data_IF_810609332714
#
_entry.id   IF_810609332714
#
_cell.length_a   1.000
_cell.length_b   1.000
_cell.length_c   1.000
_cell.angle_alpha   90.00
_cell.angle_beta   90.00
_cell.angle_gamma   90.00
#
_symmetry.space_group_name_H-M   'P 1'
#
loop_
_entity.id
_entity.type
_entity.pdbx_description
1 polymer ?
#
# COMPACT_ATOMS: atom_id res chain seq x y z
N UNK A 1 -56.43 66.91 3.68
CA UNK A 1 -56.31 65.50 4.34
C UNK A 1 -56.19 64.69 3.06
N UNK A 2 -54.31 64.37 2.99
CA UNK A 2 -53.78 63.56 2.68
C UNK A 2 -52.82 63.13 3.25
N UNK A 3 -52.87 61.41 3.26
CA UNK A 3 -52.38 60.22 3.77
C UNK A 3 -51.17 60.08 3.50
N UNK A 4 -49.70 59.59 3.65
CA UNK A 4 -48.49 59.51 3.11
C UNK A 4 -48.65 57.64 2.38
N UNK A 5 -48.23 57.54 1.11
CA UNK A 5 -47.16 56.36 0.86
C UNK A 5 -46.96 55.83 2.14
N UNK A 6 -47.36 54.36 1.76
CA UNK A 6 -47.10 53.25 2.47
C UNK A 6 -46.50 52.58 1.27
N UNK A 7 -44.92 52.86 0.94
CA UNK A 7 -43.93 51.97 0.17
C UNK A 7 -43.99 51.04 1.28
N UNK A 8 -44.42 49.54 0.75
CA UNK A 8 -44.41 47.81 1.39
C UNK A 8 -43.11 47.66 1.08
N UNK A 9 -41.97 47.54 2.21
CA UNK A 9 -41.30 47.67 2.05
C UNK A 9 -40.50 45.49 2.38
N UNK A 10 -40.13 45.13 1.11
CA UNK A 10 -39.54 43.70 0.49
C UNK A 10 -39.16 43.45 1.61
N UNK A 11 -39.31 42.32 2.44
CA UNK A 11 -38.06 42.20 3.55
C UNK A 11 -36.70 41.83 2.35
N UNK A 12 -36.06 42.05 3.47
CA UNK A 12 -34.20 42.01 2.81
C UNK A 12 -34.02 40.80 2.91
N UNK A 13 -33.86 39.82 1.80
CA UNK A 13 -33.35 38.61 1.70
C UNK A 13 -31.56 38.77 1.66
N UNK A 14 -31.33 38.40 3.52
CA UNK A 14 -30.03 38.40 3.70
C UNK A 14 -29.64 37.14 2.70
N UNK A 15 -28.71 37.35 1.89
CA UNK A 15 -28.03 36.72 1.47
C UNK A 15 -26.78 36.13 2.15
N UNK A 16 -27.09 35.81 2.96
CA UNK A 16 -25.86 35.22 4.24
C UNK A 16 -25.23 33.88 3.29
N UNK A 17 -24.07 33.03 4.03
CA UNK A 17 -23.53 32.10 3.21
C UNK A 17 -23.89 31.08 2.96
N UNK A 18 -25.00 31.25 1.95
CA UNK A 18 -25.62 29.46 1.56
C UNK A 18 -24.70 29.01 0.59
N UNK A 19 -23.18 28.81 0.26
CA UNK A 19 -22.57 28.62 -0.23
C UNK A 19 -21.60 27.80 0.56
N UNK A 20 -21.09 28.33 2.23
CA UNK A 20 -19.86 27.93 3.00
C UNK A 20 -20.74 26.59 3.50
N UNK A 21 -22.10 26.25 3.89
CA UNK A 21 -22.74 25.07 3.94
C UNK A 21 -22.72 24.00 3.61
N UNK A 22 -22.96 23.83 1.68
CA UNK A 22 -22.38 22.50 1.10
C UNK A 22 -20.69 22.51 0.67
N UNK A 23 -20.05 23.47 1.38
CA UNK A 23 -18.57 23.47 1.31
C UNK A 23 -18.22 22.57 2.36
N UNK A 24 -18.70 23.28 3.39
CA UNK A 24 -18.56 22.35 4.96
C UNK A 24 -18.99 20.78 4.99
N UNK A 25 -19.93 21.14 4.69
CA UNK A 25 -20.63 19.41 4.34
C UNK A 25 -19.79 18.65 3.29
N UNK A 26 -19.28 19.17 2.36
CA UNK A 26 -18.35 18.35 1.47
C UNK A 26 -16.56 18.10 2.20
N UNK A 27 -15.92 18.94 3.24
CA UNK A 27 -14.81 18.73 3.60
C UNK A 27 -15.31 17.76 4.96
N UNK A 28 -16.77 18.10 5.90
CA UNK A 28 -16.51 17.05 7.26
C UNK A 28 -17.04 15.50 6.28
N UNK A 29 -17.84 15.01 5.27
CA UNK A 29 -17.67 14.18 4.51
C UNK A 29 -16.49 13.29 4.12
N UNK A 30 -15.69 14.53 3.17
CA UNK A 30 -13.98 14.03 2.96
C UNK A 30 -13.40 13.62 3.92
N UNK A 31 -13.71 14.38 5.40
CA UNK A 31 -12.50 13.34 6.63
C UNK A 31 -13.21 12.91 7.34
N UNK A 32 -14.58 12.62 7.37
CA UNK A 32 -15.09 10.96 7.44
C UNK A 32 -14.76 9.70 7.04
N UNK A 33 -14.64 10.31 5.33
CA UNK A 33 -14.56 9.02 3.95
C UNK A 33 -12.85 9.11 4.57
N UNK A 34 -11.64 10.04 4.85
CA UNK A 34 -10.68 9.29 5.29
C UNK A 34 -10.44 8.73 6.44
N UNK A 35 -10.90 9.69 7.57
CA UNK A 35 -10.42 8.68 8.66
C UNK A 35 -11.41 6.91 8.59
N UNK A 36 -12.44 6.72 8.23
CA UNK A 36 -13.39 5.44 8.12
C UNK A 36 -12.23 4.69 6.51
N UNK A 37 -11.69 4.99 5.72
CA UNK A 37 -10.14 4.31 5.09
C UNK A 37 -9.24 3.95 6.08
N UNK A 38 -8.61 4.69 6.86
CA UNK A 38 -7.51 4.55 7.45
C UNK A 38 -7.59 3.86 8.73
N UNK A 39 -9.34 3.15 9.00
CA UNK A 39 -9.33 2.54 10.10
C UNK A 39 -9.62 0.95 9.47
N UNK A 40 -10.32 0.64 8.20
CA UNK A 40 -11.02 -0.04 7.57
C UNK A 40 -10.33 -0.87 6.81
N UNK A 41 -9.31 -0.30 6.09
CA UNK A 41 -8.45 -0.68 5.01
C UNK A 41 -6.95 -0.41 5.55
N UNK A 42 -6.49 0.16 6.77
CA UNK A 42 -5.08 0.10 6.94
C UNK A 42 -3.99 -0.63 6.39
N UNK A 43 -4.31 -1.73 5.66
CA UNK A 43 -3.73 -2.77 5.02
C UNK A 43 -2.95 -1.84 3.69
N UNK A 44 -3.77 -1.14 2.67
CA UNK A 44 -3.96 -0.78 1.15
C UNK A 44 -3.28 0.93 1.37
N UNK A 45 -2.77 1.54 2.76
CA UNK A 45 -2.29 2.29 3.43
C UNK A 45 -1.44 2.49 3.97
N UNK A 46 -0.73 1.26 4.16
CA UNK A 46 0.54 0.98 4.09
C UNK A 46 1.68 0.23 3.54
N UNK A 47 1.01 0.22 2.04
CA UNK A 47 1.95 0.69 0.85
C UNK A 47 2.81 1.53 0.69
N UNK A 48 3.66 1.30 0.58
CA UNK A 48 4.96 2.55 0.54
C UNK A 48 5.80 2.33 -0.44
N UNK A 49 6.04 1.58 -1.55
CA UNK A 49 6.56 1.36 -2.13
C UNK A 49 7.05 2.70 -2.95
N UNK A 50 6.93 3.56 -2.84
CA UNK A 50 7.59 4.95 -3.33
C UNK A 50 8.40 5.41 -2.21
N UNK A 51 8.35 4.43 -1.20
CA UNK A 51 10.29 4.85 -0.55
C UNK A 51 10.87 4.46 -0.41
N UNK A 52 11.31 3.22 -1.65
CA UNK A 52 12.37 2.70 -1.96
C UNK A 52 13.25 3.43 -3.41
N UNK A 53 14.54 3.93 -2.67
CA UNK A 53 15.20 4.63 -3.28
C UNK A 53 15.81 4.14 -4.87
N UNK A 54 16.09 4.80 -5.40
CA UNK A 54 16.90 4.05 -6.78
C UNK A 54 18.11 3.10 -6.49
N UNK A 55 18.24 2.23 -7.56
CA UNK A 55 19.41 1.54 -7.60
C UNK A 55 20.90 1.84 -7.31
N UNK A 56 20.85 3.02 -7.76
CA UNK A 56 21.90 3.89 -8.21
C UNK A 56 22.38 4.47 -6.79
N UNK A 57 21.68 4.47 -5.92
CA UNK A 57 21.75 5.29 -4.68
C UNK A 57 23.28 4.30 -3.93
N UNK A 58 23.87 5.16 -2.80
CA UNK A 58 24.76 4.43 -2.04
C UNK A 58 24.07 4.91 -0.53
N UNK A 59 23.05 3.71 0.30
CA UNK A 59 22.66 2.57 -0.01
C UNK A 59 22.27 2.38 -1.08
N UNK A 60 21.97 1.67 -1.94
CA UNK A 60 21.47 0.75 -2.61
C UNK A 60 19.99 0.47 -2.44
N UNK A 61 18.72 1.03 -3.18
CA UNK A 61 17.26 0.53 -2.58
C UNK A 61 17.29 1.11 -1.26
N UNK A 62 17.86 2.41 -0.96
CA UNK A 62 17.69 3.20 0.38
C UNK A 62 15.66 3.48 0.42
N UNK A 63 16.04 3.17 1.84
CA UNK A 63 14.28 3.71 2.72
C UNK A 63 14.52 5.43 2.37
N UNK A 64 14.10 5.76 1.75
CA UNK A 64 13.87 7.45 1.27
C UNK A 64 12.70 7.97 2.17
N UNK A 65 12.42 7.54 2.86
CA UNK A 65 11.01 7.93 4.13
C UNK A 65 11.54 7.73 5.78
N UNK A 66 10.64 8.78 6.35
CA UNK A 66 11.52 9.20 7.84
C UNK A 66 11.05 7.95 8.83
N UNK A 67 10.56 6.45 8.08
CA UNK A 67 10.03 5.85 8.94
C UNK A 67 10.46 4.79 8.52
N UNK A 68 10.35 3.06 9.28
CA UNK A 68 11.17 2.21 9.10
C UNK A 68 9.92 1.33 8.39
N UNK A 69 10.82 0.24 7.39
CA UNK A 69 9.83 -0.38 6.41
C UNK A 69 10.26 -1.70 6.29
N UNK A 70 8.89 -2.76 5.90
CA UNK A 70 9.19 -3.89 5.70
C UNK A 70 9.34 -3.64 4.11
N UNK A 71 10.82 -3.71 3.54
CA UNK A 71 10.84 -4.52 2.23
C UNK A 71 11.05 -5.78 1.92
N UNK A 72 10.57 -6.47 0.94
CA UNK A 72 10.26 -7.77 0.15
C UNK A 72 10.71 -7.46 -1.32
N UNK A 73 11.88 -7.74 -1.44
CA UNK A 73 12.46 -8.21 -3.08
C UNK A 73 12.34 -9.68 -3.38
N UNK A 74 11.77 -9.80 -4.54
CA UNK A 74 11.85 -11.07 -5.15
C UNK A 74 12.33 -11.26 -6.48
N UNK A 75 13.16 -11.84 -6.70
CA UNK A 75 13.43 -12.34 -7.98
C UNK A 75 13.30 -13.61 -8.43
N UNK A 76 12.92 -13.65 -10.05
CA UNK A 76 12.27 -14.65 -10.54
C UNK A 76 13.83 -15.09 -11.89
N UNK A 77 13.55 -16.48 -11.63
CA UNK A 77 14.49 -16.85 -12.28
C UNK A 77 14.27 -17.53 -13.85
N UNK A 78 14.99 -17.09 -15.03
CA UNK A 78 14.85 -17.64 -16.34
C UNK A 78 14.80 -19.25 -15.98
N UNK A 79 15.52 -19.66 -15.17
CA UNK A 79 15.52 -21.38 -14.87
C UNK A 79 14.04 -22.05 -14.84
N UNK A 80 13.44 -21.36 -14.17
CA UNK A 80 11.86 -21.95 -13.35
C UNK A 80 11.68 -21.67 -11.84
N UNK A 81 10.23 -21.81 -11.84
CA UNK A 81 10.05 -21.09 -10.70
C UNK A 81 10.55 -21.89 -9.18
N UNK A 82 10.58 -23.22 -9.08
CA UNK A 82 11.62 -23.65 -8.55
C UNK A 82 12.69 -22.75 -8.27
N UNK A 83 13.28 -22.02 -9.01
CA UNK A 83 14.36 -20.95 -8.54
C UNK A 83 13.95 -19.75 -8.02
N UNK A 84 12.53 -19.47 -7.95
CA UNK A 84 12.15 -18.09 -7.65
C UNK A 84 12.95 -17.82 -6.16
N UNK A 85 13.64 -16.73 -6.00
CA UNK A 85 13.77 -15.94 -4.42
C UNK A 85 12.52 -14.78 -4.18
N UNK A 86 12.46 -14.95 -2.90
CA UNK A 86 11.79 -13.98 -2.14
C UNK A 86 12.21 -13.89 -0.66
N UNK A 87 13.03 -12.78 -0.55
CA UNK A 87 13.53 -12.26 0.95
C UNK A 87 12.68 -10.90 1.40
N UNK A 88 12.46 -11.09 3.17
CA UNK A 88 12.05 -10.30 3.24
C UNK A 88 13.20 -9.23 4.45
N UNK A 89 13.69 -7.67 4.43
CA UNK A 89 13.90 -7.34 4.97
C UNK A 89 13.63 -6.20 5.62
N UNK A 90 14.11 -5.71 7.15
CA UNK A 90 13.55 -4.35 7.37
C UNK A 90 14.36 -3.18 7.08
N UNK A 91 14.02 -2.10 6.79
CA UNK A 91 15.28 -0.84 6.39
C UNK A 91 14.53 0.18 7.27
N UNK A 92 15.47 0.48 7.81
CA UNK A 92 15.58 1.83 8.93
C UNK A 92 16.01 3.12 8.12
N UNK A 93 14.79 4.10 8.21
CA UNK A 93 15.01 5.42 7.58
C UNK A 93 16.51 5.66 7.21
N UNK A 94 16.95 6.07 5.95
CA UNK A 94 17.98 6.01 4.99
C UNK A 94 19.26 4.82 5.10
N UNK A 95 18.60 3.40 5.60
CA UNK A 95 19.19 2.15 5.64
C UNK A 95 18.93 1.57 4.05
N UNK A 96 19.74 1.10 3.13
CA UNK A 96 19.40 0.37 2.10
C UNK A 96 19.79 -0.82 2.18
N UNK A 97 19.71 -1.97 0.77
CA UNK A 97 19.90 -3.22 0.76
C UNK A 97 21.58 -3.26 1.08
N UNK A 98 21.68 -4.43 1.67
CA UNK A 98 22.98 -4.53 1.17
C UNK A 98 23.55 -5.10 -0.18
N UNK A 99 24.32 -5.14 -0.78
CA UNK A 99 24.94 -4.72 -1.99
C UNK A 99 25.61 -6.33 -2.01
N UNK A 100 26.06 -6.77 -0.96
CA UNK A 100 27.05 -8.10 -0.80
C UNK A 100 25.89 -9.04 -1.17
N UNK A 101 25.07 -9.57 0.14
CA UNK A 101 23.53 -9.99 0.05
C UNK A 101 23.25 -10.12 -1.70
N UNK A 102 22.55 -8.61 -1.84
CA UNK A 102 21.53 -8.63 -3.32
C UNK A 102 22.65 -9.35 -4.21
N UNK A 103 23.77 -9.16 -4.32
CA UNK A 103 25.10 -9.89 -5.70
C UNK A 103 24.98 -11.01 -5.40
N UNK A 104 24.98 -11.87 -4.09
CA UNK A 104 24.72 -13.63 -3.83
C UNK A 104 23.51 -13.94 -4.26
N UNK A 105 22.33 -13.27 -3.94
CA UNK A 105 21.09 -13.79 -4.04
C UNK A 105 20.82 -13.40 -5.99
N UNK A 106 21.35 -12.30 -6.25
CA UNK A 106 21.41 -12.76 -7.87
C UNK A 106 22.27 -13.51 -8.72
N UNK A 107 23.42 -13.77 -8.27
CA UNK A 107 24.35 -14.58 -8.36
C UNK A 107 23.64 -16.17 -8.31
N UNK A 108 22.95 -16.43 -7.19
CA UNK A 108 22.67 -17.98 -7.19
C UNK A 108 21.05 -18.08 -7.93
N UNK A 109 20.74 -17.07 -8.87
CA UNK A 109 19.77 -17.26 -9.76
C UNK A 109 20.49 -17.44 -11.14
N UNK A 110 19.79 -18.77 -11.53
CA UNK A 110 20.64 -18.72 -13.29
C UNK A 110 19.78 -18.39 -14.18
N UNK A 111 20.20 -16.63 -13.82
CA UNK A 111 19.56 -15.73 -14.76
C UNK A 111 18.33 -15.19 -14.24
N UNK A 112 18.13 -13.66 -14.38
CA UNK A 112 17.29 -13.03 -13.89
C UNK A 112 16.43 -13.03 -14.66
N UNK A 113 15.14 -12.91 -14.85
CA UNK A 113 13.72 -13.17 -16.05
C UNK A 113 13.08 -11.51 -14.99
N UNK A 114 12.84 -11.43 -14.03
CA UNK A 114 12.48 -10.62 -13.11
C UNK A 114 13.11 -10.16 -11.64
N UNK A 115 12.81 -8.96 -11.60
CA UNK A 115 12.83 -8.43 -9.92
C UNK A 115 11.38 -7.82 -10.11
N UNK A 116 10.87 -7.73 -8.40
CA UNK A 116 9.34 -6.94 -7.60
C UNK A 116 10.08 -6.89 -6.52
N UNK A 117 9.65 -5.45 -6.47
CA UNK A 117 10.06 -4.93 -5.12
C UNK A 117 8.63 -4.50 -4.59
N UNK A 118 8.48 -4.78 -2.99
CA UNK A 118 7.29 -4.21 -2.61
C UNK A 118 7.82 -3.71 -0.85
N UNK A 119 7.25 -2.51 -0.47
CA UNK A 119 7.58 -2.28 0.60
C UNK A 119 6.79 -1.73 1.61
N UNK A 120 6.41 -2.22 2.68
CA UNK A 120 5.13 -2.28 3.81
C UNK A 120 5.87 -1.27 5.04
N UNK A 121 4.75 0.00 5.22
CA UNK A 121 5.35 0.56 6.52
C UNK A 121 4.98 -0.94 7.75
N UNK A 122 5.86 -0.66 8.79
CA UNK A 122 5.56 -0.92 10.00
C UNK A 122 4.43 -1.13 10.26
N UNK A 123 3.22 -1.62 11.02
CA UNK A 123 4.12 -3.06 11.38
C UNK A 123 3.59 -4.01 10.51
N UNK A 124 3.26 -3.56 9.39
CA UNK A 124 2.58 -4.34 7.87
C UNK A 124 3.70 -5.59 7.55
N UNK A 125 3.05 -6.58 6.69
CA UNK A 125 4.34 -7.23 5.96
C UNK A 125 3.69 -7.30 4.47
N UNK A 126 4.80 -7.53 3.63
CA UNK A 126 4.45 -7.82 2.24
C UNK A 126 3.58 -9.24 2.34
N UNK A 127 2.48 -9.43 1.49
CA UNK A 127 1.78 -10.41 1.60
C UNK A 127 0.70 -10.43 0.30
N UNK A 128 -0.19 -11.26 0.22
CA UNK A 128 -1.35 -11.03 -0.80
C UNK A 128 -2.62 -10.77 -0.32
N UNK A 129 -3.69 -10.13 -1.17
CA UNK A 129 -5.26 -9.81 -0.39
C UNK A 129 -5.94 -10.49 -1.63
N UNK A 130 -6.92 -10.80 -1.20
CA UNK A 130 -8.45 -10.79 -2.45
C UNK A 130 -8.38 -9.56 -2.69
N UNK A 131 -8.84 -9.10 -4.30
CA UNK A 131 -9.62 -7.90 -4.27
C UNK A 131 -10.97 -8.34 -4.05
N UNK A 132 -11.82 -7.16 -3.53
CA UNK A 132 -13.03 -7.51 -3.91
C UNK A 132 -13.83 -7.91 -4.77
N UNK A 133 -13.35 -7.06 -5.76
CA UNK A 133 -14.00 -6.77 -7.31
C UNK A 133 -14.13 -7.74 -7.88
N UNK A 134 -12.65 -8.16 -8.17
CA UNK A 134 -12.20 -9.19 -9.25
C UNK A 134 -12.09 -10.24 -8.12
N UNK A 135 -12.20 -10.85 -7.00
CA UNK A 135 -11.74 -11.67 -6.42
C UNK A 135 -10.53 -12.41 -6.46
N UNK A 136 -9.22 -11.70 -7.02
CA UNK A 136 -7.97 -11.95 -7.35
C UNK A 136 -7.19 -12.19 -6.22
N UNK A 137 -6.51 -12.43 -6.17
CA UNK A 137 -5.23 -12.54 -4.97
C UNK A 137 -4.26 -10.92 -5.92
N UNK A 138 -3.73 -10.24 -4.80
CA UNK A 138 -2.91 -8.61 -5.71
C UNK A 138 -1.79 -8.78 -4.47
N UNK A 139 -0.56 -8.51 -4.58
CA UNK A 139 0.16 -8.32 -3.73
C UNK A 139 -0.25 -6.95 -3.23
N UNK A 140 0.69 -6.67 -1.59
CA UNK A 140 0.39 -5.76 -1.00
C UNK A 140 0.67 -5.64 0.43
N UNK A 141 -0.28 -5.02 1.22
CA UNK A 141 0.60 -5.57 2.62
C UNK A 141 -0.72 -6.33 3.41
N UNK A 142 -0.17 -6.93 4.04
CA UNK A 142 -1.10 -6.94 5.18
C UNK A 142 -0.44 -7.05 6.24
N UNK A 143 -1.45 -7.81 7.48
CA UNK A 143 -0.98 -7.84 9.25
C UNK A 143 0.39 -9.35 9.35
N UNK A 144 0.99 -8.88 9.98
CA UNK A 144 2.08 -10.58 10.28
C UNK A 144 1.67 -11.65 10.42
N UNK A 145 0.52 -11.63 11.04
CA UNK A 145 -0.32 -12.43 11.47
C UNK A 145 -1.21 -13.38 10.57
N UNK A 146 -1.35 -12.72 8.91
CA UNK A 146 -2.62 -12.89 8.55
C UNK A 146 -1.55 -14.10 7.13
N UNK A 147 -2.79 -14.98 7.32
CA UNK A 147 -2.34 -16.67 6.41
C UNK A 147 -2.05 -15.84 5.14
N UNK A 148 -2.19 -14.80 4.51
CA UNK A 148 -1.29 -14.24 3.23
C UNK A 148 -0.42 -13.67 3.59
N UNK A 149 0.37 -13.18 4.60
CA UNK A 149 1.63 -13.00 4.34
C UNK A 149 2.45 -13.61 4.19
N UNK A 150 3.77 -12.77 3.46
CA UNK A 150 5.02 -14.28 2.91
C UNK A 150 5.08 -13.19 1.68
N UNK A 151 6.03 -14.25 1.00
CA UNK A 151 6.26 -14.00 -0.42
C UNK A 151 5.21 -13.64 -1.48
N UNK A 152 4.87 -12.71 -1.80
CA UNK A 152 3.89 -12.11 -2.89
C UNK A 152 4.70 -12.89 -4.46
N UNK A 153 4.39 -14.00 -4.57
CA UNK A 153 4.44 -15.20 -6.15
C UNK A 153 3.15 -14.40 -6.66
N UNK A 154 3.92 -13.89 -8.02
CA UNK A 154 3.06 -13.51 -8.61
C UNK A 154 2.67 -14.29 -10.11
N UNK A 155 3.98 -15.21 -9.93
CA UNK A 155 4.51 -16.34 -11.06
C UNK A 155 3.34 -17.79 -10.83
N UNK A 156 2.13 -18.06 -11.98
CA UNK A 156 1.63 -19.67 -11.77
C UNK A 156 2.71 -20.67 -12.13
N UNK A 157 2.39 -21.17 -10.86
CA UNK A 157 3.15 -22.82 -10.62
C UNK A 157 4.69 -22.12 -9.65
N UNK A 158 4.77 -21.36 -9.32
CA UNK A 158 5.65 -21.18 -8.50
C UNK A 158 5.33 -21.25 -7.08
N UNK A 159 5.28 -22.84 -6.63
CA UNK A 159 4.79 -23.30 -5.05
C UNK A 159 5.25 -22.39 -4.30
N UNK A 160 4.22 -22.12 -3.25
CA UNK A 160 4.76 -21.27 -1.68
C UNK A 160 5.56 -23.06 -1.12
N UNK A 161 6.97 -22.70 -1.20
CA UNK A 161 7.69 -23.35 -0.54
C UNK A 161 7.38 -24.07 0.73
N UNK A 162 7.37 -25.36 1.32
CA UNK A 162 6.37 -25.76 2.14
C UNK A 162 6.87 -25.25 3.73
N UNK A 163 7.69 -24.46 4.01
CA UNK A 163 8.70 -23.82 4.83
C UNK A 163 7.13 -23.10 6.16
N UNK A 164 5.91 -22.90 5.51
CA UNK A 164 4.66 -21.97 6.13
C UNK A 164 3.64 -23.15 5.96
N UNK A 165 3.70 -24.67 6.24
CA UNK A 165 1.93 -25.08 6.10
C UNK A 165 1.54 -24.92 7.22
N UNK A 166 0.79 -23.61 7.26
CA UNK A 166 -0.19 -22.75 7.77
C UNK A 166 -1.78 -23.25 7.12
N UNK A 167 -2.52 -24.25 7.27
CA UNK A 167 -3.34 -24.96 6.47
C UNK A 167 -4.25 -23.62 5.56
N UNK A 168 -4.19 -23.36 4.59
CA UNK A 168 -5.31 -22.74 3.79
C UNK A 168 -6.87 -23.08 4.36
N UNK A 169 -7.58 -22.77 4.77
CA UNK A 169 -8.85 -23.22 5.58
C UNK A 169 -9.52 -23.11 4.27
N UNK A 170 -10.31 -25.01 3.72
CA UNK A 170 -10.54 -25.02 2.33
C UNK A 170 -11.99 -24.87 2.50
N UNK A 171 -12.43 -24.18 3.43
CA UNK A 171 -14.26 -23.46 3.59
C UNK A 171 -14.53 -22.24 2.92
N UNK A 172 -14.50 -21.96 1.73
CA UNK A 172 -15.42 -20.48 1.62
C UNK A 172 -16.15 -21.10 0.25
#
# INVERSE_FOLDING_TARGET
MADPSSSEKQPDKKQGPGWLFPVAAVLVLGAIGYVSTRLTEPERLADVNHCIGPREGHPIYENTCDMPIHLQYCFFSDAGPERDMCRNTELAPGEGLDQETLNNDLAELDGLFRADFYACELPFVPGQFEHWNTRRMRAGCVQPGDPFAGPHISRPGAARTPANTGEIPDDL
#
